data_IF_423560755180
#
_entry.id   IF_423560755180
#
_cell.length_a   1.000
_cell.length_b   1.000
_cell.length_c   1.000
_cell.angle_alpha   90.00
_cell.angle_beta   90.00
_cell.angle_gamma   90.00
#
_symmetry.space_group_name_H-M   'P 1'
#
loop_
_entity.id
_entity.type
_entity.pdbx_description
1 polymer ?
#
# COMPACT_ATOMS: atom_id res chain seq x y z
N UNK A 1 -5.68 -7.77 46.53
CA UNK A 1 -5.23 -8.87 45.70
C UNK A 1 -4.73 -8.04 44.63
N UNK A 2 -3.82 -7.25 43.88
CA UNK A 2 -4.05 -6.45 42.75
C UNK A 2 -3.02 -7.68 41.79
N UNK A 3 -3.94 -8.11 40.97
CA UNK A 3 -3.61 -8.41 39.74
C UNK A 3 -2.80 -7.94 38.50
N UNK A 4 -1.61 -7.72 38.42
CA UNK A 4 -1.02 -6.83 37.69
C UNK A 4 -1.33 -7.27 36.36
N UNK A 5 -2.14 -7.19 35.67
CA UNK A 5 -2.49 -7.74 33.68
C UNK A 5 -0.97 -7.60 33.20
N UNK A 6 -0.01 -8.81 33.01
CA UNK A 6 0.92 -8.61 31.82
C UNK A 6 -0.28 -8.18 30.82
N UNK A 7 0.84 -6.85 30.23
CA UNK A 7 0.71 -6.91 28.82
C UNK A 7 1.15 -8.02 27.79
N UNK A 8 0.34 -8.23 26.96
CA UNK A 8 0.52 -9.54 26.30
C UNK A 8 0.69 -8.44 25.20
N UNK A 9 2.22 -9.28 24.88
CA UNK A 9 3.21 -8.76 23.57
C UNK A 9 2.72 -9.10 22.54
N UNK A 10 1.83 -8.48 21.82
CA UNK A 10 1.37 -8.65 20.24
C UNK A 10 2.41 -9.19 19.76
N UNK A 11 2.88 -10.05 18.68
CA UNK A 11 3.94 -10.19 17.48
C UNK A 11 3.88 -9.29 17.02
N UNK A 12 5.33 -8.41 16.68
CA UNK A 12 4.87 -7.37 15.62
C UNK A 12 4.13 -7.60 14.43
N UNK A 13 2.97 -6.71 14.26
CA UNK A 13 2.14 -6.34 12.73
C UNK A 13 3.65 -5.90 12.32
N UNK A 14 4.17 -6.41 11.11
CA UNK A 14 5.53 -5.81 10.36
C UNK A 14 4.43 -4.42 9.03
N UNK A 15 4.38 -3.43 10.27
CA UNK A 15 4.55 -2.19 9.50
C UNK A 15 5.49 -1.11 8.94
N UNK A 16 5.98 -1.35 7.72
CA UNK A 16 7.21 -0.21 7.52
C UNK A 16 7.22 1.05 7.26
N UNK A 17 7.24 2.32 7.48
CA UNK A 17 6.81 3.76 7.26
C UNK A 17 8.30 3.93 6.27
N UNK A 18 7.45 4.02 4.91
CA UNK A 18 8.67 4.88 3.45
C UNK A 18 8.64 6.17 3.85
N UNK A 19 7.83 7.27 3.89
CA UNK A 19 7.66 8.18 3.51
C UNK A 19 6.52 9.18 4.83
N UNK A 20 6.35 9.61 5.52
CA UNK A 20 5.19 10.38 6.42
C UNK A 20 4.12 10.19 5.65
N UNK A 21 3.95 10.15 4.19
CA UNK A 21 2.56 9.97 3.76
C UNK A 21 2.39 8.09 3.67
N UNK A 22 3.24 7.77 3.10
CA UNK A 22 3.69 5.98 2.23
C UNK A 22 3.95 5.26 4.06
N UNK A 23 3.11 4.16 3.69
CA UNK A 23 3.24 3.32 4.38
C UNK A 23 3.24 1.63 3.92
N UNK A 24 3.43 0.79 4.21
CA UNK A 24 3.67 -0.49 3.46
C UNK A 24 3.34 -1.78 4.89
N UNK A 25 2.40 -2.69 4.35
CA UNK A 25 1.90 -3.35 5.60
C UNK A 25 2.35 -4.89 5.04
N UNK A 26 3.44 -5.57 5.57
CA UNK A 26 3.78 -6.85 5.32
C UNK A 26 2.64 -7.95 5.39
N UNK A 27 2.62 -8.75 4.70
CA UNK A 27 1.93 -10.08 4.97
C UNK A 27 2.16 -10.47 6.36
N UNK A 28 0.88 -11.29 7.20
CA UNK A 28 1.59 -11.91 8.59
C UNK A 28 2.07 -13.44 8.36
N UNK A 29 1.55 -13.90 7.09
CA UNK A 29 2.18 -15.33 6.65
C UNK A 29 2.78 -15.23 5.55
N UNK A 30 3.92 -15.09 5.08
CA UNK A 30 5.02 -15.18 3.49
C UNK A 30 4.99 -16.09 3.61
N UNK A 31 4.06 -17.30 3.85
CA UNK A 31 4.24 -18.57 3.14
C UNK A 31 4.09 -18.69 1.11
N UNK A 32 5.00 -18.97 0.47
CA UNK A 32 4.96 -19.05 -0.95
C UNK A 32 3.56 -19.38 -1.03
N UNK A 33 3.39 -18.40 -1.91
CA UNK A 33 1.75 -18.95 -2.80
C UNK A 33 1.79 -20.07 -3.45
N UNK A 34 1.43 -20.26 -3.42
CA UNK A 34 1.12 -22.02 -4.42
C UNK A 34 0.01 -21.36 -5.01
N UNK A 35 0.16 -21.01 -6.71
CA UNK A 35 -0.88 -20.57 -7.78
C UNK A 35 -1.88 -21.60 -8.21
N UNK A 36 -2.03 -22.31 -7.06
CA UNK A 36 -2.75 -23.57 -7.21
C UNK A 36 -4.18 -23.43 -7.18
N UNK A 37 -4.40 -22.57 -6.24
CA UNK A 37 -5.69 -21.82 -5.78
C UNK A 37 -6.34 -20.71 -6.82
N UNK A 38 -7.46 -21.66 -6.88
CA UNK A 38 -8.34 -21.59 -8.37
C UNK A 38 -9.04 -19.48 -8.37
N UNK A 39 -8.48 -19.50 -7.60
CA UNK A 39 -9.38 -17.49 -7.12
C UNK A 39 -8.19 -16.48 -7.02
N UNK A 40 -8.61 -15.48 -8.38
CA UNK A 40 -7.39 -14.53 -8.09
C UNK A 40 -7.28 -13.66 -6.80
N UNK A 41 -6.16 -13.67 -6.42
CA UNK A 41 -5.51 -13.00 -5.40
C UNK A 41 -4.63 -11.89 -5.53
N UNK A 42 -4.52 -10.46 -5.51
CA UNK A 42 -3.40 -9.75 -5.62
C UNK A 42 -2.15 -10.42 -4.62
N UNK A 43 -1.34 -9.65 -5.00
CA UNK A 43 0.11 -10.04 -4.55
C UNK A 43 0.30 -8.38 -3.78
N UNK A 44 0.26 -7.53 -4.36
CA UNK A 44 0.20 -6.11 -3.81
C UNK A 44 -1.60 -4.95 -3.83
N UNK A 45 -1.93 -4.80 -3.32
CA UNK A 45 -3.24 -3.85 -2.71
C UNK A 45 -2.16 -2.61 -2.05
N UNK A 46 -2.73 -1.50 -3.28
CA UNK A 46 -2.79 -0.36 -3.21
C UNK A 46 -4.05 0.41 -2.74
N UNK A 47 -3.50 1.11 -1.44
CA UNK A 47 -5.05 1.74 -0.64
C UNK A 47 -4.43 3.37 -1.23
N UNK A 48 -5.59 3.78 -1.40
CA UNK A 48 -5.04 5.83 -1.46
C UNK A 48 -6.49 5.98 -1.24
N UNK A 49 -6.53 6.44 0.21
CA UNK A 49 -7.59 6.90 1.06
C UNK A 49 -7.76 7.77 0.56
N UNK A 50 -8.76 8.93 1.20
CA UNK A 50 -9.19 9.77 0.75
C UNK A 50 -8.27 11.21 1.63
N UNK A 51 -8.87 12.67 1.46
CA UNK A 51 -8.13 13.61 2.07
C UNK A 51 -7.84 13.92 3.38
N UNK A 52 -6.81 13.86 4.48
CA UNK A 52 -6.47 13.98 5.52
C UNK A 52 -6.90 12.17 6.38
N UNK A 53 -7.22 11.44 5.49
CA UNK A 53 -7.82 10.02 6.13
C UNK A 53 -6.92 9.43 7.56
N UNK A 54 -7.72 9.57 8.46
CA UNK A 54 -6.97 9.59 9.93
C UNK A 54 -6.72 7.95 9.94
N UNK A 55 -5.84 7.73 10.70
CA UNK A 55 -5.13 6.12 11.24
C UNK A 55 -6.21 5.69 11.26
N UNK A 56 -7.29 5.36 12.43
CA UNK A 56 -8.30 4.63 12.36
C UNK A 56 -9.33 4.30 11.49
N UNK A 57 -9.70 5.31 10.13
CA UNK A 57 -10.30 5.09 8.89
C UNK A 57 -9.59 4.14 8.03
N UNK A 58 -7.80 3.89 8.14
CA UNK A 58 -6.88 3.17 7.29
C UNK A 58 -6.79 1.82 7.91
N UNK A 59 -6.93 1.96 9.30
CA UNK A 59 -6.56 0.31 10.02
C UNK A 59 -8.11 -0.77 9.49
N UNK A 60 -8.98 0.29 10.01
CA UNK A 60 -10.25 -0.56 9.31
C UNK A 60 -10.16 -1.24 7.73
N UNK A 61 -9.94 -0.31 6.77
CA UNK A 61 -9.38 -1.00 5.32
C UNK A 61 -8.48 -1.76 5.16
N UNK A 62 -7.06 -1.74 5.84
CA UNK A 62 -6.34 -2.38 5.74
C UNK A 62 -6.32 -3.82 6.69
N UNK A 63 -7.23 -3.90 7.73
CA UNK A 63 -7.65 -5.18 8.32
C UNK A 63 -8.68 -6.11 7.32
N UNK A 64 -9.74 -5.49 6.68
CA UNK A 64 -10.15 -5.87 5.93
C UNK A 64 -9.67 -6.68 5.25
N UNK A 65 -8.97 -5.71 4.04
CA UNK A 65 -7.95 -6.68 2.95
C UNK A 65 -6.93 -7.33 3.65
N UNK A 66 -6.31 -7.41 4.37
CA UNK A 66 -5.42 -8.65 5.79
C UNK A 66 -6.25 -9.51 5.80
N UNK A 67 -7.63 -9.62 6.12
CA UNK A 67 -8.50 -10.46 6.01
C UNK A 67 -9.09 -12.05 4.79
N UNK A 68 -9.18 -10.69 3.88
CA UNK A 68 -9.50 -11.12 2.56
C UNK A 68 -8.07 -11.63 1.69
N UNK A 69 -7.19 -11.31 2.13
CA UNK A 69 -5.96 -11.30 1.09
C UNK A 69 -4.64 -11.62 2.08
N UNK A 70 -5.20 -12.38 2.94
CA UNK A 70 -3.49 -12.73 3.76
C UNK A 70 -1.93 -12.57 3.18
N UNK A 71 -1.79 -13.34 2.15
CA UNK A 71 -0.48 -13.23 1.81
C UNK A 71 -0.31 -12.16 1.00
N UNK A 72 -1.15 -11.14 0.54
CA UNK A 72 -0.91 -9.83 -0.41
C UNK A 72 -0.57 -9.03 0.48
N UNK A 73 0.76 -7.69 0.16
CA UNK A 73 1.08 -6.50 0.68
C UNK A 73 0.32 -5.76 0.41
N UNK A 74 -0.07 -4.62 1.53
CA UNK A 74 -0.89 -3.19 1.25
C UNK A 74 0.00 -2.23 1.40
N UNK A 75 0.39 -1.63 0.36
CA UNK A 75 1.01 -0.09 0.11
C UNK A 75 0.05 1.18 0.61
N UNK A 76 0.32 1.56 1.47
CA UNK A 76 -1.07 2.51 1.94
C UNK A 76 -0.32 3.99 1.20
N UNK A 77 -1.18 5.08 0.36
CA UNK A 77 -0.21 6.32 -0.18
C UNK A 77 -1.43 7.63 0.44
N UNK A 78 -1.19 8.10 1.00
CA UNK A 78 -2.31 9.22 1.93
C UNK A 78 -1.82 10.41 1.30
N UNK A 79 -3.16 11.35 0.84
CA UNK A 79 -2.94 12.69 0.70
C UNK A 79 -3.47 13.45 1.78
N UNK A 80 -2.39 14.24 2.10
CA UNK A 80 -2.22 15.14 2.99
C UNK A 80 -2.94 16.78 2.31
N UNK A 81 -3.39 17.65 3.35
CA UNK A 81 -3.58 18.63 3.12
C UNK A 81 -2.72 19.87 2.53
N UNK A 82 -1.24 19.40 2.83
CA UNK A 82 0.08 19.90 2.72
C UNK A 82 0.28 19.84 1.08
N UNK A 83 -0.13 18.42 0.52
CA UNK A 83 0.37 18.07 -0.77
C UNK A 83 -0.77 18.69 -1.73
N UNK A 84 -1.64 19.19 -1.35
CA UNK A 84 -2.81 19.65 -2.27
C UNK A 84 -2.53 21.47 -2.14
N UNK A 85 -1.66 21.91 -0.70
CA UNK A 85 -2.03 23.65 -0.93
C UNK A 85 -0.67 24.16 -1.46
N UNK A 86 0.60 23.09 -0.79
CA UNK A 86 1.48 23.93 -1.08
C UNK A 86 2.82 23.30 -0.76
N UNK A 87 2.70 21.83 -1.27
CA UNK A 87 3.76 20.67 -1.36
C UNK A 87 4.57 20.54 -2.61
N UNK A 88 5.27 20.81 -3.18
CA UNK A 88 5.91 20.95 -4.46
C UNK A 88 5.56 19.61 -4.85
N UNK A 89 5.26 19.16 -6.37
CA UNK A 89 5.20 18.56 -6.93
C UNK A 89 6.58 17.63 -6.90
N UNK A 90 7.68 17.96 -7.37
CA UNK A 90 9.12 17.47 -7.47
C UNK A 90 9.00 16.73 -5.82
N UNK A 91 8.86 16.98 -4.70
CA UNK A 91 8.65 16.50 -3.78
C UNK A 91 7.76 15.09 -3.49
N UNK A 92 6.51 15.23 -3.68
CA UNK A 92 5.52 14.40 -3.96
C UNK A 92 6.09 13.32 -4.95
N UNK A 93 6.83 13.79 -5.91
CA UNK A 93 7.11 12.45 -7.41
C UNK A 93 8.02 11.56 -6.38
N UNK A 94 9.66 12.59 -5.96
CA UNK A 94 10.14 11.65 -4.85
C UNK A 94 9.47 10.89 -4.30
N UNK A 95 9.03 11.27 -3.73
CA UNK A 95 8.08 9.48 -2.30
C UNK A 95 7.57 8.65 -3.36
N UNK A 96 6.80 9.01 -4.60
CA UNK A 96 6.15 7.75 -5.21
C UNK A 96 7.54 6.98 -6.19
N UNK A 97 8.04 7.78 -6.35
CA UNK A 97 9.44 7.18 -6.83
C UNK A 97 10.20 6.04 -6.52
N UNK A 98 10.18 6.32 -4.82
CA UNK A 98 10.91 5.56 -4.08
C UNK A 98 10.08 4.33 -3.87
N UNK A 99 8.77 3.85 -4.07
CA UNK A 99 8.14 2.86 -4.18
C UNK A 99 8.00 1.77 -5.30
N UNK A 100 8.45 2.47 -6.32
CA UNK A 100 8.34 2.03 -7.91
C UNK A 100 9.28 0.61 -7.93
N UNK A 101 9.52 0.35 -7.38
CA UNK A 101 10.95 -1.15 -7.37
C UNK A 101 9.94 -2.33 -6.24
N UNK A 102 8.53 -1.22 -5.31
CA UNK A 102 7.29 -2.52 -4.92
C UNK A 102 6.46 -3.09 -5.91
N UNK A 103 6.04 -2.30 -6.94
CA UNK A 103 5.41 -2.17 -7.89
C UNK A 103 6.05 -3.64 -9.56
N UNK A 104 7.37 -3.29 -9.48
CA UNK A 104 8.16 -4.21 -10.34
C UNK A 104 8.67 -5.21 -9.28
N UNK A 105 8.05 -6.57 -9.65
CA UNK A 105 8.73 -7.98 -9.43
C UNK A 105 10.06 -8.18 -9.83
N UNK A 106 11.03 -8.75 -8.34
CA UNK A 106 12.01 -9.14 -8.78
C UNK A 106 11.91 -10.84 -9.53
N UNK A 107 10.94 -11.64 -9.72
CA UNK A 107 11.13 -13.04 -10.21
C UNK A 107 10.72 -12.47 -11.94
N UNK A 108 11.62 -12.90 -12.70
CA UNK A 108 12.22 -13.16 -13.71
C UNK A 108 11.21 -13.14 -15.07
N UNK A 109 9.69 -13.52 -14.45
CA UNK A 109 8.64 -14.05 -15.44
C UNK A 109 7.16 -13.73 -15.14
N UNK A 110 7.42 -12.76 -13.95
CA UNK A 110 5.88 -12.50 -14.29
C UNK A 110 5.73 -10.85 -13.44
N UNK A 111 4.57 -10.21 -13.38
CA UNK A 111 4.79 -8.91 -13.45
C UNK A 111 3.78 -8.73 -11.85
N UNK A 112 3.69 -8.10 -10.44
CA UNK A 112 2.56 -8.74 -9.48
C UNK A 112 1.55 -8.26 -9.75
N UNK A 113 0.25 -8.99 -9.18
CA UNK A 113 -1.32 -9.15 -9.79
C UNK A 113 -1.38 -7.82 -8.27
N UNK A 114 -1.66 -6.47 -9.20
CA UNK A 114 -1.87 -5.41 -8.27
C UNK A 114 -3.67 -5.35 -8.41
N UNK A 115 -3.86 -5.13 -7.13
CA UNK A 115 -5.21 -4.32 -7.08
C UNK A 115 -5.08 -2.81 -6.40
N UNK A 116 -5.75 -1.74 -7.07
CA UNK A 116 -5.53 -0.73 -6.84
C UNK A 116 -7.55 -0.44 -5.87
N UNK A 117 -7.34 0.27 -4.95
CA UNK A 117 -8.07 0.67 -4.27
C UNK A 117 -8.33 2.53 -3.98
N UNK A 118 -8.80 3.27 -4.84
CA UNK A 118 -8.39 4.65 -4.25
C UNK A 118 -9.78 5.46 -4.25
N UNK A 119 -9.88 6.42 -3.12
CA UNK A 119 -10.99 7.09 -2.48
C UNK A 119 -11.15 8.40 -3.15
N UNK A 120 -12.31 8.96 -3.43
CA UNK A 120 -12.72 9.73 -3.64
C UNK A 120 -11.69 10.65 -4.81
N UNK A 121 -11.74 12.27 -4.77
CA UNK A 121 -11.42 12.80 -6.21
C UNK A 121 -9.51 12.79 -5.30
N UNK A 122 -8.78 12.70 -3.57
CA UNK A 122 -7.83 12.82 -3.56
C UNK A 122 -6.49 11.47 -3.42
N UNK A 123 -7.99 10.40 -3.60
CA UNK A 123 -7.35 9.02 -3.94
C UNK A 123 -6.44 8.72 -5.26
N UNK A 124 -7.82 9.86 -5.94
CA UNK A 124 -7.64 9.20 -7.36
C UNK A 124 -6.46 10.09 -7.64
N UNK A 125 -6.40 11.37 -7.57
CA UNK A 125 -5.20 12.46 -7.09
C UNK A 125 -3.73 11.22 -7.18
N UNK A 126 -3.36 11.12 -6.20
CA UNK A 126 -2.44 10.12 -5.87
C UNK A 126 -2.27 8.86 -6.71
N UNK A 127 -3.13 8.66 -7.00
CA UNK A 127 -3.15 6.89 -7.87
C UNK A 127 -2.72 7.66 -9.43
N UNK A 128 -3.17 8.62 -10.15
CA UNK A 128 -2.49 9.60 -11.31
C UNK A 128 -1.34 9.68 -11.14
N UNK A 129 -1.34 10.30 -10.05
CA UNK A 129 0.47 10.61 -9.81
C UNK A 129 1.41 9.40 -9.57
N UNK A 130 0.95 7.88 -8.91
CA UNK A 130 1.96 7.22 -8.84
C UNK A 130 1.52 6.64 -10.24
N UNK A 131 0.86 6.47 -11.30
CA UNK A 131 0.57 5.90 -12.71
C UNK A 131 1.64 7.09 -13.55
N UNK A 132 1.68 8.04 -13.43
CA UNK A 132 2.25 9.22 -14.01
C UNK A 132 3.97 8.93 -14.04
N UNK A 133 4.24 8.77 -12.44
CA UNK A 133 6.21 8.60 -12.01
C UNK A 133 6.27 6.50 -12.45
N UNK A 134 5.17 5.77 -12.26
CA UNK A 134 5.49 4.94 -13.02
C UNK A 134 6.09 5.00 -14.52
N UNK A 135 4.76 5.41 -15.39
CA UNK A 135 5.10 5.33 -16.69
C UNK A 135 6.54 6.14 -17.21
N UNK A 136 6.69 7.20 -16.35
CA UNK A 136 8.10 7.86 -16.75
C UNK A 136 9.01 7.07 -16.03
N UNK A 137 9.46 6.39 -15.61
CA UNK A 137 10.15 5.42 -15.41
C UNK A 137 10.57 4.17 -15.75
N UNK A 138 9.33 3.54 -16.41
CA UNK A 138 9.22 2.42 -16.69
C UNK A 138 9.22 2.34 -18.32
N UNK A 139 8.63 3.16 -18.71
CA UNK A 139 7.98 3.55 -20.12
C UNK A 139 6.95 2.52 -20.83
N UNK A 140 6.15 2.52 -19.51
CA UNK A 140 4.87 1.22 -19.29
C UNK A 140 3.97 1.59 -18.61
N UNK A 141 2.83 1.23 -19.06
CA UNK A 141 1.36 1.45 -18.08
C UNK A 141 1.51 0.27 -17.23
N UNK A 142 0.83 1.34 -15.39
CA UNK A 142 0.92 0.02 -14.57
C UNK A 142 -0.45 -0.53 -14.69
N UNK A 143 -0.60 -1.96 -14.45
CA UNK A 143 -1.64 -2.39 -14.78
C UNK A 143 -1.86 -2.72 -13.30
N UNK A 144 -3.41 -2.14 -13.25
CA UNK A 144 -4.24 -2.72 -11.49
C UNK A 144 -5.40 -3.31 -11.98
N UNK A 145 -5.89 -4.38 -11.54
CA UNK A 145 -7.62 -4.46 -11.34
C UNK A 145 -8.23 -4.98 -10.18
#
# INVERSE_FOLDING_TARGET
MSSSNKAETIPSKTIQQLSPAISLYRPSNPTTKTRSSTSPSPDLIILAPWLSAQPRHITKYTYAYQSLFPHASILVIRTTVADMVYRPYISQQGDLKMILPLLQTNTEDQEPEILLHMFSNAGAHKASQLARAYQAQTHTVLSAG
#
